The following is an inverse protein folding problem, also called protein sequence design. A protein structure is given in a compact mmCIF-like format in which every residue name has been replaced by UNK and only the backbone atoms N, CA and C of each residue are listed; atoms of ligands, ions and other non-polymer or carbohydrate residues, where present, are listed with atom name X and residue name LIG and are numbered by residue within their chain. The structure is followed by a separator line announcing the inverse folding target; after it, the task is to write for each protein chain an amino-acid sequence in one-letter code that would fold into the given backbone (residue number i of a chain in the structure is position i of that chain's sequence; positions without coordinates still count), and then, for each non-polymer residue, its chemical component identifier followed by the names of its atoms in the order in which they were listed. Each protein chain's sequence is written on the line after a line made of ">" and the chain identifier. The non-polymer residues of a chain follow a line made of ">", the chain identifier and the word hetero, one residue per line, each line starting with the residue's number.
data_IF_045894996215
#
_entry.id   IF_045894996215
#
_cell.length_a   1.000
_cell.length_b   1.000
_cell.length_c   1.000
_cell.angle_alpha   90.00
_cell.angle_beta   90.00
_cell.angle_gamma   90.00
#
_symmetry.space_group_name_H-M   'P 1'
#
loop_
_entity.id
_entity.type
_entity.pdbx_description
1 polymer ?
#
# COMPACT_ATOMS: atom_id res chain seq x y z
N UNK A 1 55.25 -0.79 20.08
CA UNK A 1 53.96 -1.76 20.29
C UNK A 1 53.37 -1.82 18.49
N UNK A 2 52.51 -3.32 18.74
CA UNK A 2 52.19 -3.48 17.67
C UNK A 2 50.78 -3.03 16.52
N UNK A 3 50.47 -2.76 15.82
CA UNK A 3 49.54 -2.03 15.96
C UNK A 3 47.70 -3.02 15.78
N UNK A 4 48.85 -4.91 15.70
CA UNK A 4 47.66 -5.34 15.65
C UNK A 4 47.16 -5.74 16.97
N UNK A 5 48.16 -5.46 17.73
CA UNK A 5 48.02 -5.77 19.60
C UNK A 5 47.22 -4.99 20.10
N UNK A 6 47.14 -3.27 19.61
CA UNK A 6 46.28 -2.27 20.07
C UNK A 6 44.56 -2.26 19.23
N UNK A 7 44.53 -2.80 18.49
CA UNK A 7 43.30 -2.89 17.75
C UNK A 7 42.44 -4.16 18.17
N UNK A 8 43.22 -5.42 18.64
CA UNK A 8 42.60 -6.70 19.00
C UNK A 8 42.48 -6.21 20.59
N UNK A 9 42.80 -5.41 21.34
CA UNK A 9 42.43 -5.36 22.52
C UNK A 9 41.60 -4.15 22.89
N UNK A 10 41.56 -2.97 21.96
CA UNK A 10 41.04 -2.66 21.73
C UNK A 10 38.98 -3.03 21.25
N UNK A 11 38.98 -4.22 20.43
CA UNK A 11 38.07 -4.73 20.15
C UNK A 11 37.39 -5.43 21.13
N UNK A 12 38.42 -6.23 21.81
CA UNK A 12 38.00 -7.17 22.67
C UNK A 12 36.98 -6.72 23.75
N UNK A 13 37.64 -5.36 24.26
CA UNK A 13 36.55 -4.27 24.94
C UNK A 13 35.32 -3.89 24.66
N UNK A 14 35.04 -3.91 23.37
CA UNK A 14 34.35 -2.94 22.60
C UNK A 14 32.87 -3.61 21.64
N UNK A 15 33.49 -5.19 21.48
CA UNK A 15 32.67 -6.06 20.21
C UNK A 15 31.18 -5.98 21.16
N UNK A 16 31.22 -6.06 21.90
CA UNK A 16 29.65 -5.98 22.66
C UNK A 16 28.88 -4.97 22.03
N UNK A 17 29.43 -3.56 21.99
CA UNK A 17 28.63 -2.69 21.06
C UNK A 17 27.83 -2.94 19.93
N UNK A 18 28.96 -4.05 19.03
CA UNK A 18 27.98 -4.62 17.65
C UNK A 18 27.10 -5.07 18.06
N UNK A 19 26.77 -5.75 19.16
CA UNK A 19 25.43 -6.33 19.93
C UNK A 19 24.53 -5.67 19.87
N UNK A 20 24.25 -4.44 20.26
CA UNK A 20 23.47 -3.15 20.27
C UNK A 20 23.37 -2.66 19.31
N UNK A 21 24.42 -2.04 18.68
CA UNK A 21 24.43 -1.24 17.54
C UNK A 21 23.93 -1.99 16.29
N UNK A 22 24.10 -3.39 15.99
CA UNK A 22 23.47 -3.97 14.80
C UNK A 22 22.06 -4.29 15.09
N UNK A 23 21.26 -4.73 16.27
CA UNK A 23 20.04 -4.64 16.44
C UNK A 23 19.28 -3.10 16.04
N UNK A 24 19.95 -2.11 16.74
CA UNK A 24 19.45 -0.47 16.88
C UNK A 24 19.38 -0.27 15.32
N UNK A 25 20.33 -0.35 14.34
CA UNK A 25 20.60 -0.26 12.85
C UNK A 25 19.74 -1.25 11.96
N UNK A 26 19.51 -2.44 12.11
CA UNK A 26 18.61 -2.92 12.06
C UNK A 26 17.10 -2.35 11.98
N UNK A 27 16.53 -2.49 13.00
CA UNK A 27 15.38 -2.01 13.58
C UNK A 27 14.76 -0.70 13.06
N UNK A 28 16.20 0.29 12.34
CA UNK A 28 15.88 1.32 12.30
C UNK A 28 15.79 1.16 11.00
N UNK A 29 16.72 0.35 10.11
CA UNK A 29 16.19 0.10 8.48
C UNK A 29 14.82 -0.33 8.23
N UNK A 30 14.61 -1.38 8.85
CA UNK A 30 13.16 -1.98 8.51
C UNK A 30 11.80 -1.45 9.41
N UNK A 31 12.20 -0.50 10.29
CA UNK A 31 11.02 0.23 10.81
C UNK A 31 9.68 1.30 9.75
N UNK A 32 10.15 1.21 8.47
CA UNK A 32 8.89 2.00 7.34
C UNK A 32 8.22 0.68 7.01
N UNK A 33 9.26 0.03 6.88
CA UNK A 33 8.02 -1.29 6.23
C UNK A 33 7.72 -1.70 7.14
N UNK A 34 7.35 -2.28 8.56
CA UNK A 34 6.74 -2.59 9.80
C UNK A 34 5.82 -1.34 9.30
N UNK A 35 6.09 -0.17 9.46
CA UNK A 35 5.07 0.91 9.63
C UNK A 35 3.78 0.57 8.11
N UNK A 36 4.05 0.38 7.37
CA UNK A 36 3.42 -0.05 6.06
C UNK A 36 2.32 -0.87 6.45
N UNK A 37 3.09 -2.20 6.89
CA UNK A 37 2.51 -3.57 7.24
C UNK A 37 1.47 -3.46 8.34
N UNK A 38 1.42 -1.93 9.18
CA UNK A 38 0.48 -2.37 10.12
C UNK A 38 -0.73 -1.89 9.82
N UNK A 39 -0.42 -0.21 8.73
CA UNK A 39 -1.33 -0.07 8.21
C UNK A 39 -2.40 -1.19 7.44
N UNK A 40 -1.73 -1.94 5.89
CA UNK A 40 -2.43 -3.08 5.28
C UNK A 40 -3.47 -4.34 6.13
N UNK A 41 -2.55 -4.02 7.05
CA UNK A 41 -3.25 -4.95 8.75
C UNK A 41 -4.60 -4.30 8.92
N UNK A 42 -4.16 -3.27 9.42
CA UNK A 42 -5.56 -2.11 9.75
C UNK A 42 -6.97 -2.06 8.85
N UNK A 43 -6.39 -2.10 7.57
CA UNK A 43 -7.68 -2.26 6.24
C UNK A 43 -8.20 -3.53 6.53
N UNK A 44 -6.96 -4.70 6.25
CA UNK A 44 -7.48 -6.06 6.34
C UNK A 44 -8.75 -5.66 7.26
N UNK A 45 -8.37 -5.98 8.68
CA UNK A 45 -9.08 -6.00 9.78
C UNK A 45 -10.09 -4.74 9.75
N UNK A 46 -10.42 -4.14 8.90
CA UNK A 46 -11.84 -3.09 8.76
C UNK A 46 -12.57 -3.94 8.08
N UNK A 47 -11.88 -4.22 6.77
CA UNK A 47 -13.10 -4.75 6.35
C UNK A 47 -13.88 -6.21 6.95
N UNK A 48 -12.77 -6.80 7.60
CA UNK A 48 -13.26 -8.11 8.61
C UNK A 48 -14.15 -8.16 8.89
N UNK A 49 -14.31 -6.87 10.22
CA UNK A 49 -15.12 -6.24 11.21
C UNK A 49 -16.33 -5.69 10.67
N UNK A 50 -16.26 -4.84 9.25
CA UNK A 50 -17.51 -4.01 8.59
C UNK A 50 -18.05 -4.58 7.66
N UNK A 51 -17.43 -5.06 6.74
CA UNK A 51 -18.44 -5.33 5.66
C UNK A 51 -18.45 -7.27 5.86
N UNK A 52 -20.01 -7.71 5.08
CA UNK A 52 -20.17 -8.82 5.64
C UNK A 52 -19.15 -9.42 4.48
N UNK A 53 -18.80 -10.99 5.74
CA UNK A 53 -17.76 -11.65 4.84
C UNK A 53 -18.26 -12.86 3.45
N UNK A 54 -19.73 -13.04 3.72
CA UNK A 54 -20.24 -13.48 2.34
C UNK A 54 -20.06 -12.87 0.91
N UNK A 55 -20.34 -11.77 1.15
CA UNK A 55 -20.17 -10.98 -0.19
C UNK A 55 -19.36 -10.23 -0.60
N UNK A 56 -17.95 -10.28 0.20
CA UNK A 56 -16.59 -9.81 -0.10
C UNK A 56 -15.63 -10.69 0.15
N UNK A 57 -14.62 -10.55 -1.00
CA UNK A 57 -13.80 -11.03 -1.20
C UNK A 57 -12.30 -10.28 -1.00
N UNK A 58 -11.80 -10.37 0.05
CA UNK A 58 -10.02 -8.98 -0.15
C UNK A 58 -9.05 -9.84 -0.18
N UNK A 59 -8.39 -9.39 -1.80
CA UNK A 59 -7.13 -9.72 -2.00
C UNK A 59 -6.65 -8.93 -1.68
N UNK A 60 -5.11 -9.34 -1.20
CA UNK A 60 -4.26 -8.61 -0.20
C UNK A 60 -2.63 -8.54 -1.15
N UNK A 61 -2.41 -7.27 -0.76
CA UNK A 61 -0.24 -7.56 -1.69
C UNK A 61 -0.53 -8.30 -3.00
N UNK A 62 -1.23 -7.71 -3.67
CA UNK A 62 -1.12 -7.99 -5.14
C UNK A 62 -0.17 -7.44 -6.35
N UNK A 63 0.88 -8.09 -6.49
CA UNK A 63 2.18 -7.22 -7.44
C UNK A 63 1.63 -7.87 -8.84
N UNK A 64 1.49 -7.50 -9.71
CA UNK A 64 0.94 -7.41 -10.74
C UNK A 64 1.72 -6.83 -11.91
N UNK A 65 2.45 -7.21 -13.40
CA UNK A 65 2.83 -6.86 -14.29
C UNK A 65 1.99 -5.83 -14.44
N UNK A 66 3.11 -4.50 -14.90
CA UNK A 66 3.03 -3.53 -15.72
C UNK A 66 3.23 -3.38 -17.34
N UNK A 67 2.58 -2.27 -18.35
CA UNK A 67 2.45 -3.05 -19.42
C UNK A 67 3.70 -1.96 -20.05
N UNK A 68 4.55 -1.47 -19.06
CA UNK A 68 5.38 -0.37 -19.48
C UNK A 68 6.62 -1.45 -18.94
N UNK A 69 6.62 -2.74 -18.75
CA UNK A 69 7.78 -3.45 -18.45
C UNK A 69 8.28 -3.44 -16.75
N UNK A 70 7.48 -2.95 -16.09
CA UNK A 70 7.22 -2.82 -14.87
C UNK A 70 6.49 -3.48 -13.90
N UNK A 71 5.64 -3.43 -12.50
CA UNK A 71 5.21 -3.74 -11.77
C UNK A 71 4.33 -2.94 -10.94
N UNK A 72 2.98 -3.13 -10.52
CA UNK A 72 2.55 -2.71 -10.04
C UNK A 72 1.77 -3.31 -8.62
N UNK A 73 1.97 -2.90 -6.94
CA UNK A 73 1.69 -3.62 -6.30
C UNK A 73 0.18 -2.72 -5.65
N UNK A 74 -0.48 -3.47 -5.71
CA UNK A 74 -1.90 -2.80 -4.87
C UNK A 74 -2.04 -3.47 -3.83
N UNK A 75 -2.38 -2.48 -2.24
CA UNK A 75 -2.31 -2.90 -0.69
C UNK A 75 -3.85 -4.25 -1.04
N UNK A 76 -4.99 -3.38 -1.30
CA UNK A 76 -5.58 -4.09 -1.26
C UNK A 76 -7.08 -4.20 -2.60
N UNK A 77 -7.51 -5.29 -2.82
CA UNK A 77 -8.26 -5.44 -3.92
C UNK A 77 -9.44 -6.18 -3.07
N UNK A 78 -10.72 -5.08 -3.10
CA UNK A 78 -12.00 -5.94 -2.47
C UNK A 78 -13.13 -6.18 -3.65
N UNK A 79 -13.22 -7.21 -3.60
CA UNK A 79 -14.17 -7.99 -4.65
C UNK A 79 -15.26 -7.66 -3.98
N UNK A 80 -16.61 -7.13 -4.69
CA UNK A 80 -17.93 -7.13 -4.09
C UNK A 80 -18.98 -7.31 -5.40
N UNK A 81 -20.16 -7.61 -5.10
CA UNK A 81 -21.77 -7.79 -6.03
C UNK A 81 -21.57 -6.59 -6.75
N UNK A 82 -21.35 -5.19 -6.01
CA UNK A 82 -21.46 -4.14 -5.98
C UNK A 82 -20.12 -3.34 -7.15
N UNK A 83 -19.04 -3.72 -6.74
CA UNK A 83 -18.05 -2.88 -7.70
C UNK A 83 -16.52 -3.99 -7.03
N UNK A 84 -15.15 -3.37 -7.80
CA UNK A 84 -14.33 -3.65 -7.62
C UNK A 84 -13.72 -2.65 -7.05
N UNK A 85 -12.97 -2.21 -5.54
CA UNK A 85 -12.34 -1.32 -4.66
C UNK A 85 -11.21 -1.76 -4.86
N UNK A 86 -10.34 -0.42 -5.27
CA UNK A 86 -8.85 -0.63 -5.62
C UNK A 86 -8.27 0.29 -4.21
N UNK A 87 -7.83 -0.36 -2.99
CA UNK A 87 -7.60 0.27 -1.76
C UNK A 87 -6.13 0.47 -1.74
N UNK A 88 -5.71 1.40 -1.24
CA UNK A 88 -3.99 2.40 -1.25
C UNK A 88 -4.66 2.66 0.43
N UNK A 89 -3.30 1.92 0.77
CA UNK A 89 -3.18 2.44 2.23
C UNK A 89 -1.87 3.44 2.55
N UNK A 90 -2.06 4.45 3.51
CA UNK A 90 -1.28 5.36 4.24
C UNK A 90 -1.28 5.48 4.97
N UNK A 91 0.18 4.56 5.73
CA UNK A 91 0.25 4.82 7.39
C UNK A 91 0.98 6.36 7.63
N UNK A 92 0.90 7.31 7.70
CA UNK A 92 1.23 8.44 7.94
C UNK A 92 0.70 8.97 9.44
N UNK A 93 0.91 9.60 9.70
CA UNK A 93 1.02 10.39 11.21
C UNK A 93 1.56 12.16 11.10
N UNK A 94 1.34 12.77 11.51
CA UNK A 94 1.18 14.73 11.45
C UNK A 94 -0.17 15.20 10.85
N UNK A 95 0.32 16.28 9.84
CA UNK A 95 -0.48 17.08 9.40
C UNK A 95 -0.19 16.36 7.80
N UNK A 96 -1.35 16.62 6.95
CA UNK A 96 -1.38 15.96 5.70
C UNK A 96 -1.84 17.02 4.75
N UNK A 97 -0.98 17.69 4.01
CA UNK A 97 -1.53 18.75 2.76
C UNK A 97 -1.66 17.96 1.81
N UNK A 98 -2.24 18.37 0.79
CA UNK A 98 -2.44 17.69 -0.56
C UNK A 98 -4.12 18.15 -1.34
N UNK A 99 -3.77 18.29 -2.57
CA UNK A 99 -4.61 18.31 -3.42
C UNK A 99 -4.85 17.02 -4.74
N UNK A 100 -6.07 16.91 -5.08
CA UNK A 100 -6.46 15.87 -6.40
C UNK A 100 -5.33 15.84 -7.46
N UNK A 101 -5.35 17.38 -7.76
CA UNK A 101 -4.39 17.63 -8.89
C UNK A 101 -2.63 17.78 -8.98
N UNK A 102 -2.49 17.56 -7.61
CA UNK A 102 -0.96 18.01 -7.50
C UNK A 102 -0.17 16.40 -7.49
N UNK A 103 0.90 16.52 -8.21
CA UNK A 103 1.38 15.34 -8.23
C UNK A 103 2.58 14.48 -6.95
N UNK A 104 2.32 15.34 -5.45
CA UNK A 104 3.03 15.21 -4.64
C UNK A 104 2.33 15.82 -3.44
N UNK A 105 2.01 15.28 -2.25
CA UNK A 105 1.67 15.88 -1.46
C UNK A 105 2.26 15.61 -0.15
N UNK A 106 2.22 16.75 1.07
CA UNK A 106 3.29 16.88 1.88
C UNK A 106 3.19 16.40 3.23
N UNK A 107 3.70 16.10 3.93
CA UNK A 107 3.30 15.55 5.23
C UNK A 107 4.19 16.27 6.38
N UNK A 108 3.59 16.63 7.63
CA UNK A 108 4.76 17.93 7.89
C UNK A 108 4.49 16.93 9.51
N UNK A 109 5.62 17.25 10.61
CA UNK A 109 5.90 16.59 11.62
C UNK A 109 6.51 17.38 11.88
N UNK A 110 6.17 18.01 13.47
CA UNK A 110 6.60 19.16 14.02
C UNK A 110 7.46 19.95 12.78
N UNK A 111 8.77 20.16 12.66
CA UNK A 111 9.48 21.57 11.78
C UNK A 111 9.79 20.65 10.78
N UNK A 112 9.29 19.72 10.70
CA UNK A 112 9.96 18.75 9.24
C UNK A 112 9.08 18.26 8.10
N UNK A 113 8.85 18.73 7.00
CA UNK A 113 8.31 18.17 5.91
C UNK A 113 8.99 17.58 5.22
N UNK A 114 7.71 16.80 4.82
CA UNK A 114 7.79 15.30 3.59
C UNK A 114 7.25 15.50 2.59
N UNK A 115 7.91 15.25 1.22
CA UNK A 115 7.07 14.66 0.23
C UNK A 115 6.93 13.46 0.04
N UNK A 116 5.60 13.05 -0.38
CA UNK A 116 5.44 12.12 -0.74
C UNK A 116 4.47 11.92 -2.25
N UNK A 117 4.62 11.02 -3.51
CA UNK A 117 3.92 10.19 -4.40
C UNK A 117 2.20 10.38 -3.82
N UNK A 118 1.65 11.69 -4.94
CA UNK A 118 -0.35 11.67 -4.50
C UNK A 118 -0.62 10.14 -4.29
N UNK A 119 -1.45 9.61 -3.55
CA UNK A 119 -1.79 8.61 -3.54
C UNK A 119 -2.83 7.82 -4.71
N UNK A 120 -3.75 9.08 -4.82
CA UNK A 120 -4.63 8.87 -5.90
C UNK A 120 -3.85 8.85 -7.25
N UNK A 121 -2.79 9.53 -7.73
CA UNK A 121 -2.17 9.07 -9.10
C UNK A 121 -1.43 7.54 -8.83
N UNK A 122 -1.01 7.27 -8.05
CA UNK A 122 -0.47 5.99 -7.34
C UNK A 122 -1.65 5.11 -7.62
N UNK A 123 -2.96 5.54 -7.24
CA UNK A 123 -4.08 4.45 -7.05
C UNK A 123 -4.83 4.35 -8.64
N UNK A 124 -4.38 5.04 -9.05
CA UNK A 124 -4.98 5.54 -10.74
C UNK A 124 -4.17 4.49 -11.91
N UNK A 125 -2.90 4.45 -11.23
CA UNK A 125 -2.02 3.71 -12.01
C UNK A 125 -2.49 2.04 -11.73
N UNK A 126 -2.81 1.72 -10.44
CA UNK A 126 -3.41 0.19 -9.93
C UNK A 126 -4.50 -0.03 -10.77
N UNK A 127 -5.46 1.23 -10.61
CA UNK A 127 -6.71 0.67 -11.60
C UNK A 127 -6.56 0.30 -13.15
N UNK A 128 -5.80 1.25 -13.88
CA UNK A 128 -5.34 1.14 -14.96
C UNK A 128 -5.36 -0.40 -14.90
N UNK A 129 -3.83 -0.50 -14.38
CA UNK A 129 -3.56 -2.18 -14.62
C UNK A 129 -4.75 -3.58 -14.15
N UNK A 130 -5.80 -3.05 -13.65
CA UNK A 130 -6.62 -3.82 -13.50
C UNK A 130 -7.79 -3.79 -14.37
N UNK A 131 -7.71 -2.57 -15.09
CA UNK A 131 -8.98 -2.14 -16.34
C UNK A 131 -8.64 -3.04 -17.21
N UNK A 132 -7.17 -3.57 -17.63
CA UNK A 132 -6.47 -4.06 -18.69
C UNK A 132 -7.02 -5.92 -18.37
N UNK A 133 -6.61 -5.97 -16.93
CA UNK A 133 -6.63 -7.21 -16.80
C UNK A 133 -8.07 -7.96 -16.75
N UNK A 134 -8.77 -7.38 -16.77
CA UNK A 134 -10.30 -7.36 -16.71
C UNK A 134 -11.54 -6.63 -17.80
N UNK A 135 -10.74 -6.43 -18.37
CA UNK A 135 -11.45 -6.00 -20.10
C UNK A 135 -12.74 -6.35 -20.45
N UNK A 136 -12.43 -7.77 -20.83
CA UNK A 136 -12.98 -8.71 -20.82
C UNK A 136 -14.23 -9.43 -19.98
N UNK A 137 -13.81 -8.40 -18.44
CA UNK A 137 -15.12 -8.90 -17.62
C UNK A 137 -15.78 -7.87 -17.17
N UNK A 138 -15.63 -6.85 -16.85
CA UNK A 138 -15.91 -5.45 -15.99
C UNK A 138 -16.01 -4.82 -16.47
N UNK A 139 -16.59 -3.77 -17.08
CA UNK A 139 -16.55 -2.71 -16.98
C UNK A 139 -16.02 -1.48 -16.11
N UNK A 140 -14.92 -0.36 -16.58
CA UNK A 140 -14.12 0.45 -16.07
C UNK A 140 -14.98 1.32 -14.95
N UNK A 141 -16.21 1.55 -14.81
CA UNK A 141 -17.12 2.41 -14.13
C UNK A 141 -17.40 1.66 -12.68
N UNK A 142 -17.21 0.05 -12.67
CA UNK A 142 -17.27 -0.97 -11.42
C UNK A 142 -16.11 -0.91 -10.89
N UNK A 143 -15.00 0.00 -11.03
CA UNK A 143 -13.42 -0.42 -10.58
C UNK A 143 -13.36 1.36 -9.59
N UNK A 144 -13.98 1.24 -8.60
CA UNK A 144 -13.83 1.92 -7.54
C UNK A 144 -11.96 2.64 -6.79
N UNK A 145 -11.77 3.82 -7.07
CA UNK A 145 -10.60 3.80 -6.39
C UNK A 145 -10.71 4.63 -5.09
N UNK A 146 -10.00 4.03 -4.01
CA UNK A 146 -10.44 4.23 -2.44
C UNK A 146 -8.87 4.63 -1.86
N UNK A 147 -8.95 5.57 -1.22
CA UNK A 147 -7.67 6.13 -0.43
C UNK A 147 -7.42 5.67 1.07
N UNK A 148 -7.38 5.33 1.97
CA UNK A 148 -7.32 4.74 3.57
C UNK A 148 -5.90 5.09 4.58
N UNK A 149 -6.10 6.80 4.95
CA UNK A 149 -5.42 7.14 5.71
C UNK A 149 -5.68 6.10 7.19
N UNK A 150 -4.27 5.99 8.07
CA UNK A 150 -4.25 5.58 8.83
C UNK A 150 -4.93 7.14 10.30
N UNK A 151 -5.88 6.33 11.55
CA UNK A 151 -6.26 7.52 12.08
C UNK A 151 -5.09 8.35 12.39
N UNK A 152 -4.12 8.40 13.02
CA UNK A 152 -2.80 9.04 13.60
C UNK A 152 -1.98 10.23 12.77
N UNK A 153 -3.22 10.92 11.83
CA UNK A 153 -2.89 11.90 10.89
C UNK A 153 -3.99 12.92 11.10
N UNK A 154 -3.67 14.40 10.23
CA UNK A 154 -4.88 15.19 10.06
C UNK A 154 -4.53 15.79 8.64
N UNK A 155 -5.71 15.68 7.87
CA UNK A 155 -5.94 16.59 7.06
C UNK A 155 -6.25 17.85 6.90
N UNK A 156 -5.07 18.87 6.38
CA UNK A 156 -5.04 20.41 6.40
C UNK A 156 -5.60 21.10 5.35
N UNK A 157 -5.74 20.05 4.26
CA UNK A 157 -6.63 20.45 3.24
C UNK A 157 -7.98 19.79 3.30
N UNK A 158 -8.75 20.01 2.10
CA UNK A 158 -9.91 19.38 1.50
C UNK A 158 -9.21 18.12 0.54
N UNK A 159 -10.18 16.70 1.21
CA UNK A 159 -9.85 15.74 0.70
C UNK A 159 -11.20 15.10 -0.16
N UNK A 160 -10.66 14.62 -1.34
CA UNK A 160 -11.44 14.09 -2.27
C UNK A 160 -12.48 13.20 -1.67
N UNK A 161 -13.22 12.80 -2.40
CA UNK A 161 -14.40 12.20 -1.27
C UNK A 161 -14.01 10.70 -1.51
N UNK A 162 -13.13 10.41 -2.29
CA UNK A 162 -12.70 8.59 -2.15
C UNK A 162 -11.21 8.77 -1.16
N UNK A 163 -11.20 9.55 -0.17
CA UNK A 163 -10.09 9.65 0.22
C UNK A 163 -10.69 9.72 1.99
N UNK A 164 -10.46 8.55 3.00
CA UNK A 164 -10.87 8.42 4.21
C UNK A 164 -9.61 8.00 5.00
N UNK A 165 -10.22 8.68 6.70
CA UNK A 165 -9.16 8.13 7.58
C UNK A 165 -10.12 6.93 8.05
N UNK A 166 -9.10 6.68 8.96
CA UNK A 166 -9.33 5.10 9.72
C UNK A 166 -10.85 4.16 9.01
N UNK A 167 -11.68 3.57 9.75
CA UNK A 167 -12.53 2.84 9.13
C UNK A 167 -13.79 3.62 8.05
N UNK A 168 -13.25 4.36 7.94
CA UNK A 168 -14.75 5.54 7.09
C UNK A 168 -14.79 5.36 5.90
N UNK A 169 -14.15 4.63 5.17
CA UNK A 169 -14.19 3.94 3.64
C UNK A 169 -14.76 2.74 3.53
N UNK A 170 -15.03 1.95 4.66
CA UNK A 170 -15.56 0.95 4.42
C UNK A 170 -17.71 1.67 4.58
N UNK A 171 -17.68 2.86 5.15
CA UNK A 171 -18.76 3.39 4.84
C UNK A 171 -19.56 4.01 3.25
N UNK A 172 -18.55 4.46 2.64
CA UNK A 172 -18.34 4.33 1.16
C UNK A 172 -18.71 3.17 0.41
N UNK A 173 -18.12 2.39 0.68
CA UNK A 173 -18.32 1.11 0.12
C UNK A 173 -19.68 0.55 0.58
N UNK A 174 -20.32 0.36 1.42
CA UNK A 174 -21.76 0.26 1.56
C UNK A 174 -22.59 0.99 1.19
N UNK A 175 -22.21 2.27 0.42
CA UNK A 175 -23.02 2.96 -0.02
C UNK A 175 -23.40 2.30 -1.52
N UNK A 176 -22.85 1.74 -1.99
CA UNK A 176 -23.09 0.87 -3.27
C UNK A 176 -24.49 -0.22 -2.88
N UNK A 177 -25.08 -0.37 -3.39
CA UNK A 177 -26.63 -1.46 -3.29
C UNK A 177 -26.85 -2.11 -4.57
N UNK A 178 -26.78 -0.85 -5.58
CA UNK A 178 -27.22 -2.03 -6.78
C UNK A 178 -26.10 -3.11 -6.98
N UNK A 179 -26.35 -4.62 -7.51
CA UNK A 179 -25.81 -6.10 -7.83
C UNK A 179 -24.86 -5.72 -8.81
N UNK A 180 -24.09 -5.41 -9.67
CA UNK A 180 -23.27 -5.43 -10.97
C UNK A 180 -22.91 -6.41 -11.62
N UNK A 181 -22.33 -7.61 -10.15
CA UNK A 181 -21.60 -8.78 -10.19
C UNK A 181 -21.97 -9.86 -9.46
N UNK A 182 -22.16 -10.72 -10.57
CA UNK A 182 -22.35 -12.25 -10.47
C UNK A 182 -22.09 -12.90 -9.54
N UNK A 183 -22.08 -13.70 -8.38
CA UNK A 183 -21.30 -14.17 -7.93
C UNK A 183 -20.08 -15.73 -9.02
N UNK A 184 -20.96 -15.89 -9.48
CA UNK A 184 -20.05 -16.89 -10.84
C UNK A 184 -18.84 -15.69 -11.43
N UNK A 185 -19.25 -14.38 -12.14
CA UNK A 185 -18.55 -13.52 -12.36
C UNK A 185 -17.04 -13.01 -11.04
N UNK A 186 -17.27 -12.95 -10.27
CA UNK A 186 -16.84 -12.78 -9.07
C UNK A 186 -15.61 -13.83 -8.90
N UNK A 187 -16.09 -14.83 -8.80
CA UNK A 187 -15.09 -16.04 -9.06
C UNK A 187 -14.51 -16.21 -9.99
N UNK A 188 -14.79 -15.66 -10.95
CA UNK A 188 -13.81 -15.60 -12.03
C UNK A 188 -13.06 -14.13 -12.68
N UNK A 189 -13.57 -13.49 -11.82
CA UNK A 189 -12.89 -12.20 -11.86
C UNK A 189 -11.36 -12.56 -10.44
N UNK A 190 -11.58 -13.02 -9.13
CA UNK A 190 -11.15 -13.70 -8.34
C UNK A 190 -9.83 -14.26 -9.18
N UNK A 191 -10.55 -15.44 -9.83
CA UNK A 191 -9.09 -16.79 -10.68
C UNK A 191 -8.40 -15.96 -11.63
N UNK A 192 -8.58 -14.70 -12.26
CA UNK A 192 -7.87 -14.44 -13.45
C UNK A 192 -6.79 -12.93 -12.44
N UNK A 193 -7.46 -12.25 -11.69
CA UNK A 193 -5.88 -11.27 -10.65
C UNK A 193 -4.97 -12.43 -10.05
N UNK A 194 -5.80 -13.49 -9.40
CA UNK A 194 -4.77 -14.44 -8.93
C UNK A 194 -3.98 -15.19 -9.90
N UNK A 195 -4.56 -15.20 -10.77
CA UNK A 195 -3.52 -15.61 -12.37
C UNK A 195 -2.61 -14.96 -12.72
N UNK A 196 -2.67 -13.69 -12.64
CA UNK A 196 -1.54 -12.33 -12.93
C UNK A 196 -0.76 -11.78 -11.27
N UNK A 197 -1.13 -11.91 -10.45
CA UNK A 197 -0.14 -11.77 -8.88
C UNK A 197 0.96 -12.45 -9.47
N UNK A 198 2.02 -12.20 -9.34
CA UNK A 198 3.31 -12.27 -9.44
C UNK A 198 4.08 -12.91 -8.08
N UNK A 199 4.78 -14.12 -8.04
CA UNK A 199 4.97 -15.04 -6.86
C UNK A 199 5.61 -14.24 -5.84
N UNK A 200 5.58 -14.17 -4.52
CA UNK A 200 6.00 -13.30 -3.39
C UNK A 200 7.32 -13.59 -3.36
N UNK A 201 8.34 -12.90 -3.96
CA UNK A 201 9.55 -13.81 -3.89
C UNK A 201 10.55 -12.16 -3.22
N UNK A 202 11.78 -12.44 -2.57
CA UNK A 202 12.41 -11.46 -2.89
C UNK A 202 12.87 -10.54 -4.25
N UNK A 203 12.99 -11.50 -5.20
CA UNK A 203 13.21 -10.97 -6.46
C UNK A 203 11.60 -9.78 -6.92
N UNK A 204 10.93 -10.58 -6.97
CA UNK A 204 9.40 -9.61 -7.08
C UNK A 204 9.46 -8.67 -6.79
N UNK A 205 10.01 -8.21 -5.08
CA UNK A 205 9.84 -7.23 -4.62
C UNK A 205 11.40 -6.16 -4.69
N UNK A 206 12.37 -6.75 -4.85
CA UNK A 206 13.73 -6.01 -5.56
C UNK A 206 13.33 -5.41 -6.69
N UNK A 207 13.02 -6.17 -7.93
CA UNK A 207 12.13 -5.73 -9.06
C UNK A 207 11.39 -4.46 -9.31
N UNK A 208 10.20 -4.52 -7.86
CA UNK A 208 9.07 -3.35 -7.98
C UNK A 208 10.32 -2.36 -7.04
N UNK A 209 11.24 -2.46 -6.13
CA UNK A 209 11.48 -1.25 -5.01
C UNK A 209 12.53 -0.74 -6.18
N UNK A 210 13.42 -1.12 -7.53
CA UNK A 210 13.95 -0.71 -8.17
C UNK A 210 13.38 0.11 -9.31
N UNK A 211 12.35 -0.44 -9.72
CA UNK A 211 11.22 0.55 -10.83
C UNK A 211 10.80 1.32 -9.83
N UNK A 212 10.22 1.84 -8.54
CA UNK A 212 9.62 2.83 -8.31
C UNK A 212 10.93 3.75 -7.78
N UNK A 213 12.09 3.73 -8.02
CA UNK A 213 13.01 4.55 -7.78
C UNK A 213 13.52 5.19 -8.74
N UNK A 214 13.68 4.50 -9.94
CA UNK A 214 13.45 4.92 -11.24
C UNK A 214 13.00 5.64 -11.89
N UNK A 215 11.56 5.39 -11.30
CA UNK A 215 10.46 6.36 -11.68
C UNK A 215 10.16 7.68 -10.85
N UNK A 216 10.79 8.42 -9.45
CA UNK A 216 11.11 9.21 -8.88
C UNK A 216 10.96 10.66 -8.60
N UNK A 217 10.90 11.08 -10.21
CA UNK A 217 11.55 12.13 -10.64
C UNK A 217 10.22 13.01 -10.64
#
# INVERSE_FOLDING_TARGET
>A
MNTSQIFSQIFSQLWWMLLIIIPIGVFRAFKPYFKGKLGEFAVSTHAKLYLNNEDYILLNDCTLPDDQGGTTQIDHILLSPFGIFIIETKNYTGWIFGTERQKTWTQKIYKKNYKFQNPLHQNYKHQKVLEKILEDLIDREYLHSVIVFMPDCEFKTAMPANVFKGAKWTDYVKAFKEPVISEMKLKRIQRRIEKEVLEKSWKTNRAHVEYLNQNKQ
#
